data_IF_737904554795
#
_entry.id   IF_737904554795
#
_cell.length_a   1.000
_cell.length_b   1.000
_cell.length_c   1.000
_cell.angle_alpha   90.00
_cell.angle_beta   90.00
_cell.angle_gamma   90.00
#
_symmetry.space_group_name_H-M   'P 1'
#
loop_
_entity.id
_entity.type
_entity.pdbx_description
1 polymer ?
#
# COMPACT_ATOMS: atom_id res chain seq x y z
N UNK A 1 27.00 -61.98 0.08
CA UNK A 1 26.25 -61.90 1.34
C UNK A 1 25.16 -60.99 1.36
N UNK A 2 24.28 -60.61 0.68
CA UNK A 2 23.40 -61.25 1.30
C UNK A 2 22.48 -60.03 2.04
N UNK A 3 21.82 -59.18 1.91
CA UNK A 3 20.77 -58.70 2.86
C UNK A 3 19.96 -57.47 2.54
N UNK A 4 18.88 -57.79 1.48
CA UNK A 4 17.76 -56.48 1.36
C UNK A 4 16.95 -56.93 1.82
N UNK A 5 15.79 -55.56 2.41
CA UNK A 5 14.69 -55.70 3.29
C UNK A 5 14.23 -55.33 2.81
N UNK A 6 13.02 -55.58 2.00
CA UNK A 6 11.62 -55.04 1.63
C UNK A 6 11.15 -53.77 2.94
N UNK A 7 10.27 -53.13 3.19
CA UNK A 7 9.46 -52.99 2.01
C UNK A 7 7.93 -52.43 3.33
N UNK A 8 7.43 -51.65 3.58
CA UNK A 8 6.24 -51.16 4.26
C UNK A 8 5.43 -50.37 3.48
N UNK A 9 3.83 -50.61 2.51
CA UNK A 9 3.80 -49.89 1.69
C UNK A 9 2.72 -48.98 2.64
N UNK A 10 2.74 -47.67 2.96
CA UNK A 10 1.60 -47.27 3.66
C UNK A 10 0.14 -47.21 2.31
N UNK A 11 -1.03 -47.19 2.57
CA UNK A 11 -2.02 -47.60 1.57
C UNK A 11 -2.21 -46.53 0.95
N UNK A 12 -2.38 -46.23 -0.15
CA UNK A 12 -3.08 -45.04 -0.91
C UNK A 12 -4.50 -45.08 -0.14
N UNK A 13 -4.84 -43.72 0.09
CA UNK A 13 -5.99 -43.65 0.43
C UNK A 13 -6.55 -42.90 -0.89
N UNK A 14 -7.33 -42.84 -1.21
CA UNK A 14 -7.91 -42.23 -2.50
C UNK A 14 -9.30 -41.77 -1.92
N UNK A 15 -9.81 -40.91 -1.39
CA UNK A 15 -11.14 -40.25 -1.36
C UNK A 15 -11.07 -38.65 -0.58
N UNK A 16 -11.57 -37.74 -2.39
CA UNK A 16 -11.52 -36.56 -2.11
C UNK A 16 -11.52 -35.86 -3.39
N UNK A 17 -12.99 -36.05 -3.86
CA UNK A 17 -13.46 -35.22 -4.79
C UNK A 17 -12.82 -33.65 -5.30
N UNK A 18 -12.38 -34.20 -6.23
CA UNK A 18 -11.51 -32.89 -7.02
C UNK A 18 -13.04 -31.43 -7.36
N UNK A 19 -13.16 -30.67 -6.37
CA UNK A 19 -13.87 -29.60 -6.95
C UNK A 19 -12.66 -28.42 -7.18
N UNK A 20 -12.82 -28.44 -8.82
CA UNK A 20 -11.33 -27.21 -9.50
C UNK A 20 -11.49 -26.35 -8.49
N UNK A 21 -10.42 -26.38 -7.45
CA UNK A 21 -10.14 -24.72 -6.54
C UNK A 21 -9.43 -23.96 -7.48
N UNK A 22 -9.91 -22.67 -8.02
CA UNK A 22 -9.29 -21.70 -8.83
C UNK A 22 -8.18 -21.09 -8.22
N UNK A 23 -7.11 -21.55 -8.73
CA UNK A 23 -5.98 -20.77 -8.17
C UNK A 23 -6.22 -18.57 -8.57
N UNK A 24 -6.01 -19.01 -6.83
CA UNK A 24 -5.97 -17.41 -6.21
C UNK A 24 -4.72 -16.54 -7.31
N UNK A 25 -5.45 -15.54 -8.37
CA UNK A 25 -4.77 -14.49 -9.22
C UNK A 25 -4.80 -13.13 -8.67
N UNK A 26 -3.68 -12.47 -9.09
CA UNK A 26 -3.90 -10.92 -9.11
C UNK A 26 -3.33 -10.46 -10.47
N UNK A 27 -3.55 -9.39 -10.96
CA UNK A 27 -3.00 -8.67 -11.99
C UNK A 27 -1.83 -8.04 -11.61
N UNK A 28 -0.78 -8.03 -11.96
CA UNK A 28 0.77 -7.24 -11.61
C UNK A 28 1.03 -6.69 -12.43
N UNK A 29 1.73 -5.30 -12.15
CA UNK A 29 2.14 -4.63 -13.05
C UNK A 29 3.74 -4.93 -13.05
N UNK A 30 3.99 -4.58 -11.54
CA UNK A 30 5.57 -4.50 -11.42
C UNK A 30 5.80 -5.68 -10.45
N UNK A 31 6.89 -6.13 -10.24
CA UNK A 31 7.68 -6.59 -8.71
C UNK A 31 9.22 -6.37 -8.50
N UNK A 32 9.52 -5.66 -7.87
CA UNK A 32 10.98 -4.89 -7.75
C UNK A 32 11.80 -4.96 -6.33
N UNK A 33 12.82 -4.60 -6.21
CA UNK A 33 13.64 -4.02 -4.78
C UNK A 33 14.15 -2.88 -4.62
N UNK A 34 13.50 -1.99 -4.14
CA UNK A 34 13.99 -0.66 -3.77
C UNK A 34 14.28 -0.17 -2.33
N UNK A 35 14.13 1.12 -2.18
CA UNK A 35 13.98 1.59 -0.95
C UNK A 35 12.25 2.36 -1.23
N UNK A 36 11.88 1.96 0.21
CA UNK A 36 10.64 2.76 0.51
C UNK A 36 10.68 4.59 0.75
N UNK A 37 9.93 4.94 -0.59
CA UNK A 37 10.20 6.05 -0.93
C UNK A 37 9.04 7.30 -0.14
N UNK A 38 8.40 6.78 0.57
CA UNK A 38 7.32 7.48 1.19
C UNK A 38 7.33 7.31 2.56
N UNK A 39 6.01 7.65 3.58
CA UNK A 39 5.93 7.26 4.70
C UNK A 39 6.69 6.99 5.79
N UNK A 40 6.47 6.90 7.37
CA UNK A 40 7.53 6.51 8.15
C UNK A 40 8.68 5.59 7.84
N UNK A 41 8.42 4.36 6.98
CA UNK A 41 9.49 3.92 6.67
C UNK A 41 10.47 4.24 5.57
N UNK A 42 10.45 5.33 5.18
CA UNK A 42 11.37 5.95 3.97
C UNK A 42 12.58 6.12 4.19
N UNK A 43 13.43 5.61 3.08
CA UNK A 43 14.77 5.01 3.10
C UNK A 43 14.83 3.47 3.50
N UNK A 44 13.81 2.87 4.02
CA UNK A 44 14.47 1.13 4.15
C UNK A 44 14.29 0.93 2.91
N UNK A 45 15.30 -0.78 3.11
CA UNK A 45 14.72 -1.28 1.70
C UNK A 45 13.64 -2.24 1.75
N UNK A 46 12.82 -2.70 0.78
CA UNK A 46 11.55 -2.85 0.29
C UNK A 46 11.19 -3.14 -1.04
N UNK A 47 10.80 -4.68 -0.38
CA UNK A 47 10.15 -5.03 -1.98
C UNK A 47 9.18 -4.44 -2.73
N UNK A 48 8.70 -3.65 -3.80
CA UNK A 48 7.18 -3.04 -3.77
C UNK A 48 6.79 -4.12 -4.74
N UNK A 49 5.20 -4.57 -4.50
CA UNK A 49 4.47 -4.88 -5.21
C UNK A 49 3.45 -3.99 -5.94
N UNK A 50 3.68 -3.72 -7.35
CA UNK A 50 2.53 -2.83 -7.94
C UNK A 50 1.36 -3.63 -9.10
N UNK A 51 0.32 -3.61 -8.24
CA UNK A 51 -0.73 -4.30 -9.13
C UNK A 51 -1.90 -3.54 -9.60
N UNK A 52 -2.43 -4.28 -10.77
CA UNK A 52 -2.87 -3.06 -11.60
C UNK A 52 -4.78 -2.84 -11.40
N UNK A 53 -4.64 -1.55 -12.31
CA UNK A 53 -5.99 -1.34 -11.91
C UNK A 53 -6.63 -0.35 -10.71
N UNK A 54 -7.16 1.02 -11.23
CA UNK A 54 -7.99 1.56 -10.11
C UNK A 54 -9.21 1.93 -10.53
N UNK A 55 -10.01 2.61 -9.43
CA UNK A 55 -11.36 3.37 -9.42
C UNK A 55 -11.10 4.57 -9.55
N UNK A 56 -9.74 5.23 -9.11
CA UNK A 56 -9.78 6.61 -9.74
C UNK A 56 -8.79 7.22 -10.67
N UNK A 57 -9.17 8.50 -10.76
CA UNK A 57 -8.58 9.07 -12.08
C UNK A 57 -8.45 10.15 -11.22
N UNK A 58 -7.17 10.12 -10.06
CA UNK A 58 -6.86 11.33 -9.20
C UNK A 58 -5.76 12.75 -10.50
N UNK A 59 -5.86 13.96 -10.48
CA UNK A 59 -5.52 15.07 -12.17
C UNK A 59 -4.04 14.69 -11.76
N UNK A 60 -3.34 14.24 -10.30
CA UNK A 60 -1.87 14.60 -10.12
C UNK A 60 -1.14 12.90 -10.28
N UNK A 61 -2.12 12.02 -10.35
CA UNK A 61 -1.82 10.47 -10.58
C UNK A 61 -0.22 10.43 -11.33
N UNK A 62 0.81 9.66 -10.87
CA UNK A 62 2.25 9.91 -11.19
C UNK A 62 2.22 8.29 -12.04
N UNK A 63 1.14 7.54 -11.88
CA UNK A 63 0.88 5.78 -11.88
C UNK A 63 0.18 6.13 -12.66
N UNK A 64 -0.05 6.32 -14.00
CA UNK A 64 -1.45 6.01 -14.81
C UNK A 64 -1.09 4.57 -15.70
N UNK A 65 0.11 4.23 -15.79
CA UNK A 65 0.35 3.63 -16.67
C UNK A 65 0.31 2.05 -16.03
N UNK A 66 -0.21 2.21 -14.57
CA UNK A 66 -0.62 0.74 -13.79
C UNK A 66 -1.84 0.73 -13.73
N UNK A 67 -2.75 1.63 -14.45
CA UNK A 67 -4.51 1.21 -14.81
C UNK A 67 -5.17 0.58 -15.62
N UNK A 68 -3.97 0.17 -16.74
CA UNK A 68 -4.35 -1.09 -17.39
C UNK A 68 -2.85 -2.19 -17.86
N UNK A 69 -3.44 -3.16 -18.26
CA UNK A 69 -2.15 -3.97 -18.29
C UNK A 69 -1.95 -5.23 -17.49
N UNK A 70 -0.65 -5.35 -17.29
CA UNK A 70 -0.08 -6.21 -16.36
C UNK A 70 -0.52 -7.63 -16.58
N UNK A 71 0.58 -8.90 -15.38
CA UNK A 71 0.45 -10.17 -15.97
C UNK A 71 -0.28 -10.52 -14.79
N UNK A 72 -0.74 -11.27 -14.67
CA UNK A 72 -1.80 -12.09 -14.02
C UNK A 72 -1.29 -13.77 -13.74
N UNK A 73 -0.92 -13.19 -12.17
CA UNK A 73 0.33 -13.81 -11.48
C UNK A 73 -0.32 -14.69 -10.38
N UNK A 74 0.12 -16.11 -9.48
CA UNK A 74 -0.49 -17.11 -9.13
C UNK A 74 0.10 -16.18 -7.70
N UNK A 75 -0.88 -16.03 -6.37
CA UNK A 75 -0.50 -15.78 -5.36
C UNK A 75 0.83 -16.70 -4.49
N UNK A 76 1.03 -17.81 -4.96
CA UNK A 76 2.58 -18.01 -4.57
C UNK A 76 3.88 -17.91 -5.37
N UNK A 77 3.58 -17.20 -7.02
CA UNK A 77 4.32 -16.98 -8.01
C UNK A 77 4.70 -15.50 -7.20
N UNK A 78 3.46 -14.54 -7.04
CA UNK A 78 4.03 -13.26 -6.02
C UNK A 78 4.75 -13.67 -5.40
N UNK A 79 4.67 -14.08 -3.90
CA UNK A 79 5.54 -14.28 -2.72
C UNK A 79 6.82 -15.37 -3.03
N UNK A 80 6.66 -16.45 -4.41
CA UNK A 80 8.23 -16.66 -4.19
C UNK A 80 9.05 -15.30 -4.92
N UNK A 81 8.54 -15.01 -5.90
CA UNK A 81 9.01 -13.78 -6.65
C UNK A 81 9.78 -12.17 -5.33
N UNK A 82 8.79 -12.12 -4.44
CA UNK A 82 8.94 -11.87 -3.32
C UNK A 82 9.97 -11.74 -2.54
N UNK A 83 9.89 -13.34 -2.35
CA UNK A 83 11.09 -14.22 -1.19
C UNK A 83 12.56 -13.81 -1.79
N UNK A 84 12.56 -14.64 -3.38
CA UNK A 84 14.12 -13.95 -4.23
C UNK A 84 14.86 -13.07 -4.28
N UNK A 85 13.84 -11.28 -4.19
CA UNK A 85 14.05 -10.34 -3.74
C UNK A 85 14.72 -9.62 -2.65
N UNK A 86 14.59 -10.82 -1.45
CA UNK A 86 15.21 -10.45 0.00
C UNK A 86 15.27 -9.44 0.73
N UNK A 87 13.91 -9.00 0.52
CA UNK A 87 13.30 -7.81 1.47
C UNK A 87 12.33 -8.34 2.79
N UNK A 88 12.69 -7.61 4.49
CA UNK A 88 12.11 -8.13 5.12
C UNK A 88 10.49 -7.17 4.93
N UNK A 89 10.97 -5.90 3.86
CA UNK A 89 9.59 -4.78 4.24
C UNK A 89 9.06 -5.13 2.66
N UNK A 90 7.72 -5.43 2.89
CA UNK A 90 7.13 -5.62 1.50
C UNK A 90 6.10 -4.61 1.37
N UNK A 91 5.94 -3.78 0.52
CA UNK A 91 5.36 -2.53 -0.04
C UNK A 91 4.25 -3.10 -1.54
N UNK A 92 2.87 -3.29 -0.60
CA UNK A 92 1.89 -3.71 -1.96
C UNK A 92 1.20 -2.39 -2.33
N UNK A 93 1.19 -1.95 -3.90
CA UNK A 93 0.93 -0.84 -3.91
C UNK A 93 -0.40 -1.27 -5.45
N UNK A 94 -0.85 -0.12 -6.09
CA UNK A 94 -0.15 -0.50 -7.47
C UNK A 94 -1.87 -0.54 -8.25
N UNK A 95 -2.18 0.71 -9.34
CA UNK A 95 -3.56 0.90 -9.30
C UNK A 95 -4.49 1.16 -7.76
N UNK A 96 -5.20 0.47 -7.43
CA UNK A 96 -6.03 0.42 -5.99
C UNK A 96 -5.99 -1.62 -5.78
N UNK A 97 -4.68 -1.43 -4.84
CA UNK A 97 -4.52 -2.41 -4.36
C UNK A 97 -5.65 -3.51 -3.61
N UNK A 98 -6.73 -2.64 -2.79
CA UNK A 98 -7.70 -3.45 -2.65
C UNK A 98 -8.83 -3.34 -3.33
N UNK A 99 -8.59 -3.68 -4.53
CA UNK A 99 -10.04 -3.23 -5.64
C UNK A 99 -9.78 -5.32 -6.25
N UNK A 100 -8.39 -5.58 -5.94
CA UNK A 100 -8.35 -6.94 -6.36
C UNK A 100 -8.84 -7.92 -5.34
N UNK A 101 -9.57 -8.69 -5.34
CA UNK A 101 -10.75 -9.82 -4.33
C UNK A 101 -9.43 -10.65 -3.65
N UNK A 102 -8.35 -11.15 -4.70
CA UNK A 102 -7.05 -11.85 -4.04
C UNK A 102 -6.32 -11.38 -3.12
N UNK A 103 -6.16 -10.00 -3.06
CA UNK A 103 -5.20 -9.17 -2.15
C UNK A 103 -5.05 -9.72 -0.84
N UNK A 104 -5.77 -10.32 -0.09
CA UNK A 104 -6.05 -10.87 1.25
C UNK A 104 -4.79 -11.91 1.68
N UNK A 105 -5.05 -12.96 0.28
CA UNK A 105 -4.33 -14.18 0.65
C UNK A 105 -2.54 -13.53 0.41
N UNK A 106 -2.32 -12.66 -0.70
CA UNK A 106 -1.31 -12.15 -0.90
C UNK A 106 -0.51 -11.53 1.22
N UNK A 107 -2.02 -10.95 1.22
CA UNK A 107 -1.23 -10.20 2.08
C UNK A 107 -0.83 -10.76 3.47
N UNK A 108 -1.51 -11.86 3.81
CA UNK A 108 -1.62 -13.17 5.07
C UNK A 108 -0.27 -13.98 4.45
N UNK A 109 -0.16 -14.49 3.51
CA UNK A 109 0.99 -15.13 3.16
C UNK A 109 2.42 -14.35 3.43
N UNK A 110 2.75 -13.08 3.06
CA UNK A 110 4.16 -12.47 3.06
C UNK A 110 3.74 -12.53 4.69
N UNK A 111 3.21 -11.77 5.32
CA UNK A 111 2.82 -11.92 7.25
C UNK A 111 3.37 -12.97 7.56
N UNK A 112 2.28 -14.36 7.10
CA UNK A 112 3.37 -15.68 7.81
C UNK A 112 4.75 -15.78 7.82
N UNK A 113 5.44 -15.25 6.72
CA UNK A 113 6.50 -15.68 6.13
C UNK A 113 7.28 -14.93 7.30
N UNK A 114 6.82 -13.91 7.76
CA UNK A 114 7.82 -12.77 8.86
C UNK A 114 7.62 -11.27 8.24
N UNK A 115 7.66 -11.31 6.87
CA UNK A 115 7.74 -10.21 6.24
C UNK A 115 6.81 -9.26 7.13
N UNK A 116 6.92 -7.94 6.96
CA UNK A 116 6.50 -6.52 7.40
C UNK A 116 5.69 -6.13 6.12
N UNK A 117 4.67 -6.04 6.17
CA UNK A 117 3.59 -6.08 4.95
C UNK A 117 3.41 -4.43 4.87
N UNK A 118 3.16 -4.21 4.33
CA UNK A 118 2.48 -2.25 3.95
C UNK A 118 1.32 -2.44 3.24
N UNK A 119 0.48 -1.52 2.80
CA UNK A 119 -0.40 -1.26 2.39
C UNK A 119 -0.63 -0.35 1.72
N UNK A 120 -0.41 0.70 0.40
CA UNK A 120 -0.79 1.98 0.28
C UNK A 120 -2.65 1.79 -0.72
N UNK A 121 -3.28 2.66 -0.04
CA UNK A 121 -4.56 2.56 -0.71
C UNK A 121 -4.70 4.03 -1.05
N UNK A 122 -5.62 3.97 -2.33
CA UNK A 122 -6.81 5.43 -2.24
C UNK A 122 -7.28 5.51 -1.59
N UNK A 123 -7.91 4.81 -0.81
CA UNK A 123 -8.87 5.27 0.44
C UNK A 123 -10.78 5.20 0.30
N UNK A 124 -11.24 5.18 -1.00
CA UNK A 124 -11.86 4.98 -1.71
C UNK A 124 -12.84 3.66 -1.23
N UNK A 125 -12.31 2.64 -1.10
CA UNK A 125 -12.58 0.71 -0.83
C UNK A 125 -12.38 0.67 0.35
N UNK A 126 -12.72 -0.30 0.78
CA UNK A 126 -12.65 -0.55 2.33
C UNK A 126 -11.05 -0.76 2.58
N UNK A 127 -10.68 -0.54 3.91
CA UNK A 127 -8.95 -1.00 4.44
C UNK A 127 -9.34 -2.43 4.98
N UNK A 128 -10.28 -3.11 5.44
CA UNK A 128 -10.43 -4.00 6.11
C UNK A 128 -9.81 -5.44 5.43
N UNK A 129 -9.71 -6.14 4.06
CA UNK A 129 -8.77 -6.73 3.36
C UNK A 129 -7.23 -6.55 4.29
N UNK A 130 -6.71 -5.56 4.43
CA UNK A 130 -5.13 -5.37 5.17
C UNK A 130 -4.79 -5.20 6.43
N UNK A 131 -6.49 -4.55 7.06
CA UNK A 131 -6.20 -4.31 8.51
C UNK A 131 -5.70 -5.28 9.37
N UNK A 132 -5.93 -6.65 9.11
CA UNK A 132 -5.19 -8.13 10.03
C UNK A 132 -3.90 -8.19 9.78
N UNK A 133 -3.08 -7.83 8.79
CA UNK A 133 -1.80 -8.40 8.71
C UNK A 133 -1.12 -7.59 8.13
N UNK A 134 -1.85 -6.25 7.51
CA UNK A 134 -0.67 -5.44 6.88
C UNK A 134 -0.46 -3.73 7.40
N UNK A 135 0.38 -3.03 8.07
CA UNK A 135 0.11 -1.21 8.17
C UNK A 135 -0.43 -0.89 6.88
N UNK A 136 -1.43 -0.11 6.91
CA UNK A 136 -2.38 0.76 6.09
C UNK A 136 -1.95 2.37 6.40
N UNK A 137 -1.32 2.32 4.69
CA UNK A 137 -0.66 3.63 4.39
C UNK A 137 -2.43 4.29 3.70
N UNK A 138 -3.33 5.25 4.51
CA UNK A 138 -4.55 5.27 3.50
C UNK A 138 -4.17 6.98 3.10
N UNK A 139 -4.49 7.49 1.96
CA UNK A 139 -4.56 8.28 0.88
C UNK A 139 -5.68 8.97 1.19
N UNK A 140 -5.90 9.69 1.73
CA UNK A 140 -7.51 10.88 1.95
C UNK A 140 -6.91 11.40 0.80
N UNK A 141 -8.21 11.38 -0.39
CA UNK A 141 -7.55 12.54 -1.73
C UNK A 141 -8.11 13.93 -1.23
N UNK A 142 -7.75 15.08 -1.47
CA UNK A 142 -7.87 16.35 -1.32
C UNK A 142 -8.28 16.78 -2.35
N UNK A 143 -9.09 17.87 -2.15
CA UNK A 143 -9.80 18.60 -3.58
C UNK A 143 -8.90 18.37 -4.79
N UNK A 144 -7.74 19.02 -4.53
CA UNK A 144 -6.72 18.70 -6.05
C UNK A 144 -6.65 17.86 -6.62
N UNK A 145 -7.41 16.48 -5.84
CA UNK A 145 -7.06 14.99 -7.33
C UNK A 145 -7.85 15.22 -8.26
N UNK A 146 -9.38 15.92 -7.80
CA UNK A 146 -10.48 15.74 -8.04
C UNK A 146 -11.57 14.76 -7.53
N UNK A 147 -10.72 13.80 -6.91
CA UNK A 147 -11.53 12.77 -6.47
C UNK A 147 -11.91 12.68 -5.04
N UNK A 148 -11.70 13.82 -4.01
CA UNK A 148 -12.33 13.62 -2.54
C UNK A 148 -13.44 13.33 -2.24
N UNK A 149 -14.52 13.38 -3.32
CA UNK A 149 -15.73 12.75 -2.76
C UNK A 149 -15.78 10.82 -2.95
N UNK A 150 -14.75 10.60 -3.54
CA UNK A 150 -14.65 9.24 -3.40
C UNK A 150 -14.18 8.65 -2.04
N UNK A 151 -13.56 9.60 -1.24
CA UNK A 151 -13.10 9.38 0.46
C UNK A 151 -14.41 8.31 1.14
N UNK A 152 -13.78 6.71 1.41
CA UNK A 152 -14.75 6.44 2.39
C UNK A 152 -14.01 6.61 3.84
N UNK A 153 -14.78 7.71 4.34
CA UNK A 153 -14.75 7.63 5.76
C UNK A 153 -14.40 6.93 6.75
N UNK A 154 -15.70 5.77 6.91
CA UNK A 154 -15.31 4.56 7.57
C UNK A 154 -14.27 3.95 8.43
N UNK A 155 -13.47 3.82 7.25
CA UNK A 155 -11.59 3.70 7.18
C UNK A 155 -11.18 4.25 7.96
N UNK A 156 -11.40 5.49 8.89
CA UNK A 156 -10.91 5.87 9.59
C UNK A 156 -11.12 5.42 11.10
N UNK A 157 -12.05 5.17 11.28
CA UNK A 157 -12.50 3.98 12.00
C UNK A 157 -11.99 3.28 12.51
N UNK A 158 -11.37 2.55 11.55
CA UNK A 158 -10.64 1.18 11.34
C UNK A 158 -9.28 1.18 11.57
N UNK A 159 -8.39 2.61 11.67
CA UNK A 159 -7.32 2.71 11.86
C UNK A 159 -6.32 2.78 13.48
N UNK A 160 -5.36 2.19 12.99
CA UNK A 160 -4.27 1.83 14.20
C UNK A 160 -3.40 2.45 14.26
N UNK A 161 -2.64 2.25 15.55
CA UNK A 161 -1.71 3.35 15.81
C UNK A 161 -0.30 2.77 15.25
N UNK A 162 -0.42 1.70 14.46
CA UNK A 162 0.71 1.18 13.14
C UNK A 162 0.58 1.52 11.84
N UNK A 163 -1.14 2.08 11.59
CA UNK A 163 -1.35 2.99 10.36
C UNK A 163 -0.62 4.43 10.16
N UNK A 164 -1.13 5.03 9.01
CA UNK A 164 -0.74 6.41 8.90
C UNK A 164 -1.74 6.86 8.02
N UNK A 165 -2.14 7.86 8.09
CA UNK A 165 -2.86 8.60 6.76
C UNK A 165 -1.98 9.69 5.92
N UNK A 166 -2.19 9.53 4.54
CA UNK A 166 -1.49 10.39 3.88
C UNK A 166 -2.54 11.60 3.13
N UNK A 167 -2.15 12.57 3.31
CA UNK A 167 -2.75 13.80 2.45
C UNK A 167 -1.56 14.27 1.06
N UNK A 168 -1.82 14.13 0.00
CA UNK A 168 -1.48 14.42 -1.25
C UNK A 168 -1.83 15.77 -0.98
N UNK A 169 -0.83 16.97 -1.51
CA UNK A 169 -1.05 18.46 -1.42
C UNK A 169 -0.52 19.01 -2.58
N UNK A 170 -1.79 19.62 -3.53
CA UNK A 170 -1.61 20.52 -4.79
C UNK A 170 -1.23 22.03 -4.29
N UNK A 171 -1.81 22.17 -3.26
CA UNK A 171 -1.76 23.67 -3.26
C UNK A 171 -2.34 23.88 -2.00
N UNK A 172 -2.25 25.37 -1.55
CA UNK A 172 -2.67 25.86 -0.40
C UNK A 172 -4.00 25.51 -0.06
N UNK A 173 -5.05 25.34 -1.39
CA UNK A 173 -6.64 25.18 -0.66
C UNK A 173 -6.47 23.47 -0.01
N UNK A 174 -5.63 22.92 -0.80
CA UNK A 174 -5.56 21.18 -0.49
C UNK A 174 -5.43 21.38 0.99
N UNK A 175 -3.89 22.34 1.46
CA UNK A 175 -3.51 22.11 2.70
C UNK A 175 -4.55 22.50 3.90
N UNK A 176 -5.63 24.02 3.62
CA UNK A 176 -6.51 24.17 4.79
C UNK A 176 -7.32 23.43 4.61
N UNK A 177 -7.92 22.44 3.47
CA UNK A 177 -8.90 21.36 3.56
C UNK A 177 -8.52 20.32 4.60
N UNK A 178 -7.21 19.83 4.17
CA UNK A 178 -6.24 19.08 4.95
C UNK A 178 -6.50 19.22 6.49
N UNK A 179 -6.27 20.19 6.68
CA UNK A 179 -5.85 20.89 8.31
C UNK A 179 -7.21 20.98 8.62
N UNK A 180 -8.58 21.44 7.72
CA UNK A 180 -9.45 21.24 9.04
C UNK A 180 -10.36 20.11 8.71
N UNK A 181 -9.81 19.06 8.00
CA UNK A 181 -10.10 17.50 7.90
C UNK A 181 -9.67 17.08 9.25
N UNK A 182 -8.32 17.47 9.57
CA UNK A 182 -7.57 17.31 11.12
C UNK A 182 -8.33 18.56 12.44
N UNK A 183 -8.73 19.47 12.11
CA UNK A 183 -9.65 20.09 12.76
C UNK A 183 -11.28 19.34 13.67
N UNK A 184 -11.53 18.78 12.58
CA UNK A 184 -13.24 17.83 12.67
C UNK A 184 -13.56 17.19 12.79
N UNK A 185 -12.61 16.18 12.48
CA UNK A 185 -12.77 14.58 12.44
C UNK A 185 -12.53 13.97 13.73
N UNK A 186 -13.19 13.29 14.36
CA UNK A 186 -12.91 12.64 15.35
C UNK A 186 -13.69 10.78 15.47
N UNK A 187 -12.51 10.57 14.59
CA UNK A 187 -12.57 9.10 14.51
C UNK A 187 -12.27 8.46 15.60
N UNK A 188 -13.02 7.07 16.32
CA UNK A 188 -13.04 6.83 17.73
C UNK A 188 -13.23 7.45 18.47
N UNK A 189 -14.05 8.52 18.30
CA UNK A 189 -13.71 9.67 19.44
C UNK A 189 -12.60 10.45 19.65
N UNK A 190 -11.70 10.14 18.75
CA UNK A 190 -10.20 10.60 19.30
C UNK A 190 -9.66 11.99 17.63
N UNK A 191 -8.39 12.86 18.20
CA UNK A 191 -8.55 13.37 16.75
C UNK A 191 -7.18 12.63 16.06
N UNK A 192 -7.20 12.84 14.15
CA UNK A 192 -6.49 11.46 13.97
C UNK A 192 -4.98 11.38 13.91
N UNK A 193 -4.09 12.70 14.23
CA UNK A 193 -3.51 12.76 15.00
C UNK A 193 -2.88 12.12 16.38
N UNK A 194 -3.79 11.49 17.08
CA UNK A 194 -3.67 10.89 18.43
C UNK A 194 -4.25 9.10 18.02
N UNK A 195 -4.71 8.55 16.74
CA UNK A 195 -4.67 7.24 16.33
C UNK A 195 -3.42 6.52 15.67
N UNK A 196 -2.71 7.65 14.70
CA UNK A 196 -2.22 6.85 13.92
C UNK A 196 -0.87 8.25 13.46
N UNK A 197 -0.40 8.10 12.74
CA UNK A 197 0.66 8.88 11.79
C UNK A 197 -0.23 9.69 10.86
N UNK A 198 -0.12 11.32 10.64
CA UNK A 198 -0.47 11.82 9.47
C UNK A 198 0.79 12.36 8.81
N UNK A 199 0.87 12.24 7.56
CA UNK A 199 1.59 12.88 6.54
C UNK A 199 0.97 14.02 5.76
N UNK A 200 1.76 14.83 5.55
CA UNK A 200 1.22 15.74 4.75
C UNK A 200 2.78 15.90 3.30
N UNK A 201 1.65 15.57 2.07
CA UNK A 201 2.94 15.22 0.94
C UNK A 201 2.79 16.20 0.03
N UNK A 202 3.99 17.32 -0.56
CA UNK A 202 4.06 17.55 -1.59
C UNK A 202 3.73 17.06 -2.74
N UNK A 203 2.37 17.38 -4.10
CA UNK A 203 2.34 16.47 -5.40
C UNK A 203 3.55 17.20 -6.02
N UNK A 204 4.75 16.08 -6.73
CA UNK A 204 5.40 16.43 -7.63
C UNK A 204 4.90 17.86 -8.35
N UNK A 205 6.00 18.32 -8.73
CA UNK A 205 6.02 19.78 -9.47
C UNK A 205 4.74 20.50 -9.65
N UNK A 206 3.74 20.73 -8.52
CA UNK A 206 2.19 21.03 -8.18
C UNK A 206 2.81 21.73 -6.85
N UNK A 207 3.61 21.50 -5.82
CA UNK A 207 3.41 22.08 -4.72
C UNK A 207 5.06 22.06 -3.91
N UNK A 208 5.66 23.45 -3.58
CA UNK A 208 6.79 23.39 -3.24
C UNK A 208 7.20 22.78 -2.07
N UNK A 209 7.63 21.46 -1.64
CA UNK A 209 8.21 20.88 -0.01
C UNK A 209 8.46 22.46 0.93
N UNK A 210 9.21 23.09 0.64
CA UNK A 210 9.70 24.29 1.56
C UNK A 210 8.58 25.33 1.82
N UNK A 211 7.43 25.44 1.17
CA UNK A 211 6.20 26.13 1.07
C UNK A 211 5.39 24.93 2.04
N UNK A 212 5.48 23.76 1.87
CA UNK A 212 4.20 23.15 2.36
C UNK A 212 4.99 22.99 4.06
N UNK A 213 6.54 22.91 3.81
CA UNK A 213 7.18 22.98 5.21
C UNK A 213 7.05 24.03 6.41
N UNK A 214 6.73 25.23 5.56
CA UNK A 214 6.62 26.23 5.96
C UNK A 214 5.24 26.56 6.45
N UNK A 215 3.96 26.24 6.13
CA UNK A 215 2.91 26.37 6.31
C UNK A 215 2.39 25.49 7.77
N UNK A 216 3.40 23.98 7.94
CA UNK A 216 2.94 23.09 8.93
C UNK A 216 3.49 24.03 10.07
N UNK A 217 4.98 24.68 10.04
CA UNK A 217 5.79 25.08 11.22
C UNK A 217 4.58 26.55 11.57
N UNK A 218 4.35 27.04 10.86
CA UNK A 218 3.38 28.39 10.98
C UNK A 218 1.80 27.97 11.78
N UNK A 219 1.23 27.02 11.25
CA UNK A 219 0.08 26.17 12.12
C UNK A 219 0.21 25.58 13.02
N UNK A 220 1.88 24.95 13.13
CA UNK A 220 2.11 24.16 14.55
C UNK A 220 1.33 22.60 14.63
N UNK A 221 0.88 22.38 13.03
CA UNK A 221 0.33 21.03 13.20
C UNK A 221 1.04 20.08 13.38
N UNK A 222 0.28 18.65 13.95
CA UNK A 222 0.60 17.86 14.59
C UNK A 222 0.68 16.12 13.74
N UNK A 223 1.80 17.05 12.19
CA UNK A 223 1.76 16.23 10.81
C UNK A 223 3.37 16.16 10.53
N UNK A 224 3.68 14.65 9.73
CA UNK A 224 4.99 15.00 9.39
C UNK A 224 5.02 15.13 7.99
N UNK A 225 5.95 16.55 7.73
CA UNK A 225 6.07 16.58 6.15
C UNK A 225 6.68 15.20 5.25
N UNK A 226 6.29 14.70 4.38
CA UNK A 226 6.26 13.47 3.60
C UNK A 226 6.45 13.92 2.30
N UNK A 227 8.10 13.20 2.05
CA UNK A 227 8.73 13.57 0.57
C UNK A 227 8.87 12.28 0.00
N UNK A 228 8.93 12.13 -1.49
CA UNK A 228 8.93 11.03 -2.38
C UNK A 228 10.30 11.01 -2.16
N UNK A 229 10.99 10.07 -1.23
CA UNK A 229 12.74 10.14 -1.38
C UNK A 229 13.49 9.47 -3.14
N UNK A 230 12.12 8.43 -3.06
CA UNK A 230 13.02 7.92 -4.81
C UNK A 230 12.83 9.10 -6.00
N UNK A 231 12.02 10.07 -5.71
CA UNK A 231 12.45 11.34 -7.11
C UNK A 231 13.60 12.12 -6.61
N UNK A 232 13.98 12.09 -5.75
CA UNK A 232 15.11 12.76 -5.31
C UNK A 232 16.47 12.06 -5.48
N UNK A 233 16.29 10.99 -4.99
CA UNK A 233 17.30 9.79 -5.44
C UNK A 233 18.03 9.20 -7.17
N UNK A 234 16.69 9.13 -7.47
CA UNK A 234 16.51 8.83 -9.16
C UNK A 234 15.76 9.86 -9.93
N UNK A 235 15.92 11.39 -9.98
CA UNK A 235 15.01 12.37 -10.86
C UNK A 235 14.68 12.01 -12.54
N UNK A 236 15.53 11.05 -12.85
CA UNK A 236 15.22 10.51 -14.31
C UNK A 236 14.43 9.14 -14.80
N UNK A 237 14.27 8.61 -13.33
CA UNK A 237 14.00 7.33 -13.57
C UNK A 237 12.60 7.28 -13.78
N UNK A 238 11.78 6.94 -14.46
CA UNK A 238 10.26 6.82 -14.71
C UNK A 238 9.63 5.57 -14.21
N UNK A 239 9.93 4.60 -13.91
CA UNK A 239 9.52 3.02 -13.01
C UNK A 239 10.91 2.49 -12.46
N UNK A 240 10.56 1.72 -11.54
CA UNK A 240 11.49 0.24 -10.93
C UNK A 240 12.51 0.99 -10.81
N UNK A 241 12.89 1.55 -9.29
CA UNK A 241 14.07 2.54 -8.93
C UNK A 241 14.20 1.28 -7.79
#
# INVERSE_FOLDING_TARGET
MSGVLAGSRVAANETGRGGGQSVATLVISEIYRSLQGESTRAGTPCTLVRLTGCGLRCGYCDTTYAFSGGDSLAVSEIVTRVCELGADLVLITGGEPLEQKNVTPLIEALAALGATVMVETGGHVSVVPAAAAATVILDLKTPGSGMEKHNRWENLELLRSSDEVKFVLTSREDYLWAREVLARRRPQGRKLSRICTVLFSPAQGLLDPALLAGWILEDRLPVRLNLQLHRILWPAAERGV
#
